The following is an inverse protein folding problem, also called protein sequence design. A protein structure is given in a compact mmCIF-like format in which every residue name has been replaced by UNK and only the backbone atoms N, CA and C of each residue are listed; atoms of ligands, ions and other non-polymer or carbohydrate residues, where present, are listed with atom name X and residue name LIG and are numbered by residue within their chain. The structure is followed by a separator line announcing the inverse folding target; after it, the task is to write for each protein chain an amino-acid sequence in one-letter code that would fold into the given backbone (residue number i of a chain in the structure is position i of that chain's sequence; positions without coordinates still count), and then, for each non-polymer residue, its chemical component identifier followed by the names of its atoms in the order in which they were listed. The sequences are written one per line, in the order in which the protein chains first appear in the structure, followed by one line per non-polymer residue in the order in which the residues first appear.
data_IF_983393217631
#
_entry.id   IF_983393217631
#
_cell.length_a   1.000
_cell.length_b   1.000
_cell.length_c   1.000
_cell.angle_alpha   90.00
_cell.angle_beta   90.00
_cell.angle_gamma   90.00
#
_symmetry.space_group_name_H-M   'P 1'
#
loop_
_entity.id
_entity.type
_entity.pdbx_description
1 polymer ?
#
# COMPACT_ATOMS: atom_id res chain seq x y z
N UNK A 1 20.57 -27.49 15.60
CA UNK A 1 19.32 -27.23 15.00
C UNK A 1 19.56 -25.30 14.10
N UNK A 2 19.98 -24.96 13.60
CA UNK A 2 20.02 -23.56 12.96
C UNK A 2 18.28 -23.17 13.22
N UNK A 3 18.40 -22.09 14.39
CA UNK A 3 17.24 -21.58 14.52
C UNK A 3 16.58 -20.24 13.62
N UNK A 4 15.65 -20.79 13.43
CA UNK A 4 14.58 -20.14 12.25
C UNK A 4 14.35 -18.64 12.02
N UNK A 5 15.50 -17.70 11.97
CA UNK A 5 15.09 -16.53 11.44
C UNK A 5 14.28 -16.07 10.79
N UNK A 6 13.19 -15.43 10.96
CA UNK A 6 11.81 -14.78 10.58
C UNK A 6 12.22 -13.56 10.24
N UNK A 7 12.60 -12.80 9.31
CA UNK A 7 12.68 -11.46 9.12
C UNK A 7 10.93 -10.72 8.89
N UNK A 8 10.67 -10.18 10.47
CA UNK A 8 9.32 -9.27 10.10
C UNK A 8 9.46 -7.85 9.35
N UNK A 9 9.27 -8.10 8.22
CA UNK A 9 8.68 -6.78 7.32
C UNK A 9 7.90 -5.97 7.93
N UNK A 10 8.02 -4.10 8.18
CA UNK A 10 7.48 -3.27 8.60
C UNK A 10 6.27 -3.40 8.08
N UNK A 11 4.78 -3.16 8.15
CA UNK A 11 3.69 -2.52 7.37
C UNK A 11 3.53 -1.43 7.12
N UNK A 12 2.71 -0.85 6.42
CA UNK A 12 2.97 0.51 6.26
C UNK A 12 3.99 0.94 5.24
N UNK A 13 4.25 0.75 4.40
CA UNK A 13 5.45 1.41 3.54
C UNK A 13 5.20 2.69 3.13
N UNK A 14 4.12 2.67 2.72
CA UNK A 14 3.36 3.47 1.92
C UNK A 14 4.20 4.40 0.05
N UNK A 15 4.97 3.10 -0.44
CA UNK A 15 5.35 3.64 -1.55
C UNK A 15 7.10 3.40 -1.08
N UNK A 16 7.62 3.35 0.49
CA UNK A 16 9.20 3.58 0.70
C UNK A 16 9.92 1.92 0.81
N UNK A 17 10.59 1.73 -0.32
CA UNK A 17 11.66 0.61 0.21
C UNK A 17 12.27 0.62 1.11
N UNK A 18 11.83 -0.64 2.32
CA UNK A 18 12.64 -0.71 3.67
C UNK A 18 13.87 -0.82 3.35
N UNK A 19 14.73 -0.55 4.40
CA UNK A 19 16.35 -0.76 4.69
C UNK A 19 16.46 -2.03 5.65
N UNK A 20 17.30 -3.12 5.21
CA UNK A 20 17.35 -3.75 6.29
C UNK A 20 18.64 -4.59 6.39
N UNK A 21 19.14 -4.62 7.61
CA UNK A 21 20.22 -5.01 8.45
C UNK A 21 21.06 -6.27 8.80
N UNK A 22 19.67 -7.24 8.21
CA UNK A 22 19.67 -8.33 8.56
C UNK A 22 20.98 -9.49 7.62
N UNK A 23 21.65 -10.40 7.75
CA UNK A 23 22.71 -11.26 7.21
C UNK A 23 22.05 -12.26 6.60
N UNK A 24 20.91 -12.51 7.17
CA UNK A 24 20.04 -13.73 6.84
C UNK A 24 19.11 -14.30 7.38
N UNK A 25 18.10 -14.39 6.61
CA UNK A 25 16.60 -14.61 7.41
C UNK A 25 16.42 -16.12 6.23
N UNK A 26 15.10 -17.27 7.16
CA UNK A 26 14.42 -17.85 6.30
C UNK A 26 12.75 -17.27 5.51
N UNK A 27 12.46 -16.59 6.02
CA UNK A 27 11.24 -16.42 5.40
C UNK A 27 10.89 -14.73 5.19
N UNK A 28 10.17 -14.09 4.78
CA UNK A 28 9.67 -12.48 4.79
C UNK A 28 7.78 -12.65 5.71
N UNK A 29 7.48 -11.78 6.46
CA UNK A 29 6.58 -11.84 6.47
C UNK A 29 6.15 -10.25 6.20
N UNK A 30 5.01 -9.39 5.15
CA UNK A 30 4.75 -8.61 4.81
C UNK A 30 3.30 -7.90 4.90
N UNK A 31 3.26 -7.13 6.02
CA UNK A 31 1.86 -7.22 6.35
C UNK A 31 1.16 -6.12 5.67
N UNK A 32 1.16 -5.83 4.46
CA UNK A 32 0.75 -4.93 3.99
C UNK A 32 1.19 -3.32 4.05
N UNK A 33 0.21 -2.51 2.87
CA UNK A 33 0.47 -0.99 2.65
C UNK A 33 1.59 -0.93 2.16
N UNK A 34 1.98 -1.34 0.84
CA UNK A 34 3.02 -1.03 -0.11
C UNK A 34 2.50 -0.18 -0.61
N UNK A 35 1.27 0.24 -1.75
CA UNK A 35 1.20 1.18 -2.53
C UNK A 35 1.41 2.64 -1.73
N UNK A 36 1.51 3.90 -2.85
CA UNK A 36 1.26 4.96 -2.10
C UNK A 36 0.24 5.73 -1.96
N UNK A 37 0.96 6.55 -0.51
CA UNK A 37 -0.37 7.39 -0.31
C UNK A 37 -1.16 8.96 -1.04
N UNK A 38 -0.38 8.73 -2.38
CA UNK A 38 -0.91 10.31 -3.04
C UNK A 38 -2.84 10.41 -2.94
N UNK A 39 -3.69 9.73 -2.94
CA UNK A 39 -4.94 9.46 -3.02
C UNK A 39 -5.26 9.85 -1.50
N UNK A 40 -4.35 9.49 -0.71
CA UNK A 40 -5.01 9.51 0.42
C UNK A 40 -5.64 11.46 0.89
N UNK A 41 -5.09 12.20 0.69
CA UNK A 41 -5.06 13.84 0.42
C UNK A 41 -6.60 14.10 0.75
N UNK A 42 -7.35 13.60 -0.91
CA UNK A 42 -8.33 13.29 -1.72
C UNK A 42 -9.78 12.66 -0.99
N UNK A 43 -8.87 11.48 -0.50
CA UNK A 43 -9.69 10.57 -0.03
C UNK A 43 -10.80 11.16 1.68
N UNK A 44 -9.57 12.09 2.04
CA UNK A 44 -10.27 12.83 3.53
C UNK A 44 -11.05 14.16 3.37
N UNK A 45 -10.29 14.49 2.26
CA UNK A 45 -11.14 15.57 1.77
C UNK A 45 -12.55 15.26 1.32
N UNK A 46 -12.80 14.35 0.82
CA UNK A 46 -14.05 13.70 0.10
C UNK A 46 -15.06 13.42 1.71
N UNK A 47 -14.18 12.10 2.87
CA UNK A 47 -15.09 12.82 3.44
C UNK A 47 -15.41 13.29 4.51
N UNK A 48 -14.36 14.40 4.71
CA UNK A 48 -14.87 15.54 5.33
C UNK A 48 -16.04 16.35 4.76
N UNK A 49 -15.94 16.62 3.37
CA UNK A 49 -17.16 17.33 2.65
C UNK A 49 -18.30 16.41 2.71
N UNK A 50 -18.59 14.39 2.96
CA UNK A 50 -19.25 14.24 3.15
C UNK A 50 -20.05 14.31 4.02
N UNK A 51 -19.16 14.25 5.37
CA UNK A 51 -19.47 14.64 7.13
C UNK A 51 -20.36 16.09 6.96
N UNK A 52 -19.60 16.96 6.44
CA UNK A 52 -20.59 18.50 6.71
C UNK A 52 -22.13 18.42 6.48
N UNK A 53 -21.69 17.75 5.09
CA UNK A 53 -23.67 17.74 4.36
C UNK A 53 -24.17 17.05 4.25
N UNK A 54 -24.35 15.64 4.79
CA UNK A 54 -25.02 13.90 4.73
C UNK A 54 -26.22 14.13 4.10
N UNK A 55 -27.39 15.15 3.47
CA UNK A 55 -27.97 14.95 2.89
C UNK A 55 -27.91 15.06 1.45
N UNK A 56 -26.42 15.64 1.38
CA UNK A 56 -26.27 16.00 -0.37
C UNK A 56 -25.95 14.35 -1.12
N UNK A 57 -25.44 14.54 -1.93
CA UNK A 57 -25.13 13.25 -3.13
C UNK A 57 -23.68 13.50 -2.39
N UNK A 58 -23.43 11.74 -1.78
CA UNK A 58 -21.88 11.64 -1.49
C UNK A 58 -20.95 11.69 -2.91
N UNK A 59 -19.51 12.31 -2.56
CA UNK A 59 -18.66 12.69 -3.44
C UNK A 59 -17.90 12.01 -3.05
N UNK A 60 -16.70 11.26 -3.97
CA UNK A 60 -15.93 10.33 -4.02
C UNK A 60 -14.65 11.10 -4.12
N UNK A 61 -13.44 10.74 -3.86
CA UNK A 61 -12.02 11.11 -3.85
C UNK A 61 -11.90 11.39 -5.43
N UNK A 62 -12.53 10.83 -6.00
CA UNK A 62 -11.46 10.88 -7.57
C UNK A 62 -12.93 12.12 -8.60
N UNK A 63 -13.90 12.06 -7.80
CA UNK A 63 -14.61 13.52 -8.22
C UNK A 63 -14.04 14.65 -7.80
N UNK A 64 -13.08 15.02 -6.71
CA UNK A 64 -12.63 15.86 -6.37
C UNK A 64 -11.01 15.90 -7.56
N UNK A 65 -10.46 14.99 -7.38
CA UNK A 65 -9.53 15.54 -8.10
C UNK A 65 -9.69 14.87 -9.76
N UNK A 66 -10.71 14.82 -10.29
CA UNK A 66 -10.95 14.33 -11.59
C UNK A 66 -10.31 12.66 -12.07
N UNK A 67 -11.33 12.15 -12.96
CA UNK A 67 -11.34 10.54 -13.37
C UNK A 67 -9.74 10.69 -13.71
N UNK A 68 -9.44 10.98 -15.17
CA UNK A 68 -8.06 11.15 -15.61
C UNK A 68 -7.28 11.03 -14.84
N UNK A 69 -6.82 12.27 -13.88
CA UNK A 69 -5.71 12.33 -12.47
C UNK A 69 -5.97 11.42 -11.61
N UNK A 70 -7.39 10.88 -11.17
CA UNK A 70 -7.32 9.88 -10.11
C UNK A 70 -6.89 8.62 -10.73
N UNK A 71 -6.87 8.05 -12.30
CA UNK A 71 -6.18 6.86 -12.67
C UNK A 71 -5.09 6.75 -12.72
N UNK A 72 -4.07 7.98 -13.21
CA UNK A 72 -3.21 8.12 -13.03
C UNK A 72 -1.96 7.86 -11.43
N UNK A 73 -3.29 8.75 -10.41
CA UNK A 73 -2.58 7.73 -9.29
C UNK A 73 -2.78 6.91 -8.30
N UNK A 74 -3.67 6.24 -9.00
CA UNK A 74 -3.68 5.01 -8.81
C UNK A 74 -2.66 3.90 -9.18
N UNK A 75 -2.49 4.12 -10.66
CA UNK A 75 -1.61 3.55 -11.84
C UNK A 75 0.19 3.69 -11.10
N UNK A 76 0.14 4.80 -10.87
CA UNK A 76 1.41 5.36 -9.85
C UNK A 76 1.90 4.68 -8.34
N UNK A 77 0.59 4.25 -7.58
CA UNK A 77 0.73 3.68 -6.48
C UNK A 77 1.28 2.68 -6.64
N UNK A 78 0.12 1.56 -7.67
CA UNK A 78 0.29 -0.08 -7.92
C UNK A 78 1.97 -0.15 -8.48
N UNK A 79 2.20 0.96 -8.94
CA UNK A 79 3.32 0.79 -9.69
C UNK A 79 4.97 0.63 -8.10
N UNK A 80 4.06 1.80 -7.42
CA UNK A 80 5.71 1.79 -6.07
C UNK A 80 5.35 1.08 -5.18
N UNK A 81 4.13 0.27 -5.11
CA UNK A 81 3.94 -1.44 -4.21
C UNK A 81 4.72 -2.88 -4.90
N UNK A 82 4.54 -2.73 -6.27
CA UNK A 82 5.10 -3.76 -7.05
C UNK A 82 6.70 -3.21 -7.13
N UNK A 83 7.44 -1.91 -6.89
CA UNK A 83 8.70 -1.85 -6.83
C UNK A 83 8.80 -2.91 -5.13
N UNK A 84 8.37 -2.38 -4.27
CA UNK A 84 8.54 -3.04 -2.64
C UNK A 84 8.65 -4.66 -2.79
N UNK A 85 7.18 -5.10 -3.12
CA UNK A 85 7.68 -6.33 -3.47
C UNK A 85 8.37 -7.36 -4.13
N UNK A 86 8.74 -6.83 -5.58
CA UNK A 86 9.74 -6.70 -6.53
C UNK A 86 11.07 -6.69 -5.32
N UNK A 87 11.21 -5.84 -4.60
CA UNK A 87 12.60 -6.10 -3.87
C UNK A 87 12.13 -7.31 -2.94
N UNK A 88 11.02 -7.03 -1.81
CA UNK A 88 10.97 -8.57 -1.00
C UNK A 88 11.84 -9.82 -1.78
N UNK A 89 10.94 -9.95 -2.84
CA UNK A 89 11.12 -11.32 -3.84
C UNK A 89 12.19 -11.60 -4.09
N UNK A 90 12.77 -10.25 -4.19
CA UNK A 90 14.77 -10.32 -4.62
C UNK A 90 15.55 -11.04 -4.00
N UNK A 91 15.41 -10.78 -2.21
CA UNK A 91 15.70 -12.11 -1.51
C UNK A 91 16.00 -13.58 -1.24
N UNK A 92 15.15 -13.74 -2.31
CA UNK A 92 15.34 -15.27 -2.93
C UNK A 92 14.96 -16.83 -2.00
N UNK A 93 13.82 -16.04 -0.16
CA UNK A 93 13.13 -16.72 0.33
C UNK A 93 11.70 -16.61 0.22
N UNK A 94 10.71 -17.43 0.63
CA UNK A 94 9.95 -17.13 0.77
C UNK A 94 8.84 -15.78 1.21
N UNK A 95 8.32 -14.79 0.32
CA UNK A 95 7.50 -14.10 1.08
C UNK A 95 5.90 -14.06 1.16
N UNK A 96 5.03 -14.05 2.24
CA UNK A 96 4.21 -14.02 2.85
C UNK A 96 3.45 -12.44 3.05
N UNK A 97 2.34 -12.09 1.91
CA UNK A 97 2.23 -10.95 1.80
C UNK A 97 0.37 -10.83 2.49
N UNK A 98 0.28 -9.98 3.32
CA UNK A 98 -1.53 -9.61 3.91
C UNK A 98 -1.81 -8.42 3.77
N UNK A 99 -2.28 -7.90 2.59
CA UNK A 99 -2.82 -6.69 1.87
C UNK A 99 -2.88 -6.02 2.93
N UNK A 100 -2.75 -4.80 3.04
CA UNK A 100 -3.40 -3.45 3.83
C UNK A 100 -4.38 -2.76 3.51
N UNK A 101 -4.99 -1.63 4.21
CA UNK A 101 -6.06 -1.09 3.82
C UNK A 101 -5.78 0.12 2.63
N UNK A 102 -4.56 0.08 2.51
CA UNK A 102 -3.77 1.02 1.06
C UNK A 102 -3.57 0.53 0.19
N UNK A 103 -3.40 -0.99 -0.15
CA UNK A 103 -2.99 -2.07 -1.07
C UNK A 103 -4.31 -1.87 -2.25
N UNK A 104 -3.87 -1.43 -3.53
CA UNK A 104 -5.10 -1.80 -4.57
C UNK A 104 -5.44 -3.29 -4.91
N UNK A 105 -6.01 -3.85 -4.09
CA UNK A 105 -6.48 -5.29 -4.25
C UNK A 105 -7.41 -5.34 -4.80
N UNK A 106 -7.52 -6.06 -6.46
CA UNK A 106 -9.12 -5.58 -7.11
C UNK A 106 -10.32 -6.30 -6.14
N UNK A 107 -11.41 -5.89 -6.59
CA UNK A 107 -12.68 -6.76 -5.61
C UNK A 107 -12.87 -8.09 -6.24
N UNK A 108 -13.29 -9.00 -5.28
CA UNK A 108 -13.78 -10.10 -5.68
C UNK A 108 -14.93 -9.89 -6.17
#
# INVERSE_FOLDING_TARGET
MKENEILNCWGGLHGKIPRFYFKSFDAIIAPGDFCSDATRKYMFEAMRKNMTNPLKKKICWYDIVGRKKARKMVSKSIRDGRKILEKLNSYGVPVYEVPGNWDWTPRP
#
